data_IF_746199029363
#
_entry.id   IF_746199029363
#
_cell.length_a   1.000
_cell.length_b   1.000
_cell.length_c   1.000
_cell.angle_alpha   90.00
_cell.angle_beta   90.00
_cell.angle_gamma   90.00
#
_symmetry.space_group_name_H-M   'P 1'
#
loop_
_entity.id
_entity.type
_entity.pdbx_description
1 polymer ?
#
# COMPACT_ATOMS: atom_id res chain seq x y z
N UNK A 1 -18.26 -5.21 -22.08
CA UNK A 1 -17.11 -6.10 -22.39
C UNK A 1 -16.34 -6.78 -21.81
N UNK A 2 -16.54 -8.14 -21.91
CA UNK A 2 -15.21 -9.00 -21.12
C UNK A 2 -13.57 -9.46 -21.80
N UNK A 3 -12.93 -9.26 -21.42
CA UNK A 3 -11.69 -9.50 -21.93
C UNK A 3 -11.77 -11.19 -22.25
N UNK A 4 -10.89 -11.67 -23.39
CA UNK A 4 -10.81 -12.60 -23.87
C UNK A 4 -9.44 -13.40 -23.15
N UNK A 5 -9.39 -14.63 -23.25
CA UNK A 5 -8.86 -15.76 -22.86
C UNK A 5 -7.23 -15.87 -23.70
N UNK A 6 -7.75 -15.75 -24.91
CA UNK A 6 -6.80 -15.88 -25.80
C UNK A 6 -5.01 -15.28 -25.90
N UNK A 7 -5.72 -13.56 -26.27
CA UNK A 7 -4.70 -12.77 -25.88
C UNK A 7 -3.97 -12.14 -24.48
N UNK A 8 -4.58 -12.56 -23.34
CA UNK A 8 -3.76 -12.43 -22.43
C UNK A 8 -3.19 -13.96 -22.25
N UNK A 9 -3.95 -15.09 -22.42
CA UNK A 9 -2.56 -16.58 -22.61
C UNK A 9 -1.92 -16.02 -23.51
N UNK A 10 -1.64 -15.47 -24.54
CA UNK A 10 -0.26 -15.11 -25.63
C UNK A 10 0.63 -14.47 -24.86
N UNK A 11 0.11 -13.11 -24.04
CA UNK A 11 0.44 -12.19 -23.16
C UNK A 11 1.82 -13.12 -21.92
N UNK A 12 0.95 -13.64 -21.26
CA UNK A 12 1.67 -14.60 -20.52
C UNK A 12 2.89 -15.01 -20.86
N UNK A 13 2.51 -16.20 -22.41
CA UNK A 13 3.74 -17.05 -22.91
C UNK A 13 4.77 -15.89 -23.25
N UNK A 14 4.28 -14.80 -23.88
CA UNK A 14 5.39 -13.46 -24.26
C UNK A 14 6.73 -13.29 -23.17
N UNK A 15 6.38 -13.50 -21.92
CA UNK A 15 6.91 -13.51 -20.51
C UNK A 15 8.30 -14.40 -20.56
N UNK A 16 8.05 -15.57 -21.50
CA UNK A 16 9.14 -16.72 -21.46
C UNK A 16 8.45 -17.60 -20.44
N UNK A 17 9.72 -18.27 -20.33
CA UNK A 17 9.32 -19.35 -19.31
C UNK A 17 9.55 -19.25 -17.80
N UNK A 18 8.75 -19.46 -16.87
CA UNK A 18 8.58 -19.35 -15.85
C UNK A 18 9.29 -19.54 -14.93
N UNK A 19 10.24 -18.58 -14.32
CA UNK A 19 11.68 -19.38 -13.48
C UNK A 19 10.80 -19.91 -11.90
N UNK A 20 12.24 -20.57 -10.94
CA UNK A 20 11.51 -20.47 -9.76
C UNK A 20 12.02 -18.91 -8.87
N UNK A 21 11.15 -18.91 -8.08
CA UNK A 21 10.91 -17.41 -7.44
C UNK A 21 10.14 -16.49 -8.43
N UNK A 22 8.73 -17.38 -9.80
CA UNK A 22 8.29 -16.40 -10.32
C UNK A 22 6.68 -16.77 -9.80
N UNK A 23 5.89 -15.52 -9.55
CA UNK A 23 4.28 -15.48 -8.91
C UNK A 23 3.78 -15.16 -10.00
N UNK A 24 2.52 -15.52 -10.59
CA UNK A 24 1.81 -14.91 -11.54
C UNK A 24 0.18 -14.47 -10.79
N UNK A 25 -0.15 -13.41 -10.12
CA UNK A 25 -1.12 -13.27 -9.74
C UNK A 25 -2.09 -12.60 -10.60
N UNK A 26 -3.72 -12.77 -10.54
CA UNK A 26 -4.75 -11.53 -10.87
C UNK A 26 -5.33 -11.19 -10.31
N UNK A 27 -5.73 -10.01 -10.71
CA UNK A 27 -6.69 -8.57 -10.04
C UNK A 27 -7.97 -9.06 -9.91
N UNK A 28 -8.71 -9.17 -8.89
CA UNK A 28 -10.45 -9.11 -8.90
C UNK A 28 -10.61 -8.75 -7.62
N UNK A 29 -11.93 -7.77 -7.22
CA UNK A 29 -12.42 -7.93 -6.13
C UNK A 29 -12.76 -9.03 -5.17
N UNK A 30 -12.69 -10.21 -5.91
CA UNK A 30 -12.95 -11.23 -4.89
C UNK A 30 -12.02 -11.93 -4.37
N UNK A 31 -10.82 -11.55 -4.98
CA UNK A 31 -9.61 -12.16 -4.57
C UNK A 31 -9.42 -11.78 -3.21
N UNK A 32 -8.20 -12.56 -2.28
CA UNK A 32 -7.69 -12.41 -1.46
C UNK A 32 -6.94 -10.95 -1.03
N UNK A 33 -7.47 -10.87 0.30
CA UNK A 33 -7.29 -9.30 0.43
C UNK A 33 -5.55 -9.36 0.56
N UNK A 34 -4.93 -8.34 0.07
CA UNK A 34 -3.88 -8.06 -0.24
C UNK A 34 -3.49 -7.09 1.42
N UNK A 35 -2.34 -7.58 1.82
CA UNK A 35 -1.57 -7.19 3.24
C UNK A 35 -0.11 -6.73 3.18
N UNK A 36 -0.01 -5.64 4.17
CA UNK A 36 1.63 -5.76 4.65
C UNK A 36 2.75 -6.74 4.99
N UNK A 37 2.04 -7.98 5.34
CA UNK A 37 2.22 -9.47 5.45
C UNK A 37 2.85 -9.84 4.48
N UNK A 38 1.92 -9.82 3.15
CA UNK A 38 1.87 -10.64 1.75
C UNK A 38 2.90 -9.69 0.98
N UNK A 39 3.00 -8.63 1.12
CA UNK A 39 4.30 -7.74 0.50
C UNK A 39 5.59 -7.64 1.03
N UNK A 40 5.40 -8.19 2.75
CA UNK A 40 7.15 -8.10 3.12
C UNK A 40 7.22 -9.86 2.55
N UNK A 41 6.20 -11.10 2.38
CA UNK A 41 6.38 -11.98 1.38
C UNK A 41 7.30 -11.89 0.67
N UNK A 42 6.26 -11.43 -0.09
CA UNK A 42 6.72 -11.23 -1.77
C UNK A 42 8.16 -10.72 -2.03
N UNK A 43 8.09 -9.87 -0.84
CA UNK A 43 9.77 -8.56 -1.36
C UNK A 43 10.87 -9.96 -1.11
N UNK A 44 10.66 -10.71 -0.26
CA UNK A 44 11.87 -11.15 0.44
C UNK A 44 11.64 -12.13 -0.55
N UNK A 45 10.60 -13.17 -0.91
CA UNK A 45 10.67 -14.59 -1.61
C UNK A 45 10.87 -14.78 -2.89
N UNK A 46 10.19 -13.72 -3.69
CA UNK A 46 10.30 -13.85 -5.08
C UNK A 46 11.18 -12.98 -5.74
N UNK A 47 11.64 -13.61 -6.94
CA UNK A 47 12.44 -12.54 -8.07
C UNK A 47 11.83 -12.20 -9.18
N UNK A 48 10.64 -12.51 -9.11
CA UNK A 48 9.77 -11.90 -10.32
C UNK A 48 8.20 -11.87 -10.40
N UNK A 49 7.52 -11.04 -10.16
CA UNK A 49 5.99 -11.28 -10.05
C UNK A 49 5.51 -10.57 -11.10
N UNK A 50 4.63 -11.03 -12.07
CA UNK A 50 3.75 -10.89 -12.80
C UNK A 50 2.28 -10.75 -12.33
N UNK A 51 1.82 -9.41 -12.60
CA UNK A 51 0.31 -8.93 -12.38
C UNK A 51 -0.45 -8.76 -13.07
N UNK A 52 -1.78 -9.56 -13.61
CA UNK A 52 -2.47 -9.55 -14.76
C UNK A 52 -3.80 -8.73 -14.37
N UNK A 53 -3.85 -7.79 -14.54
CA UNK A 53 -4.81 -6.52 -14.29
C UNK A 53 -5.82 -6.43 -15.17
N UNK A 54 -7.53 -6.28 -15.38
CA UNK A 54 -8.06 -6.30 -16.37
C UNK A 54 -8.51 -4.77 -16.57
N UNK A 55 -9.65 -4.64 -17.90
CA UNK A 55 -10.43 -3.59 -17.45
C UNK A 55 -11.88 -4.14 -17.82
N UNK A 56 -12.82 -2.88 -17.86
CA UNK A 56 -14.10 -3.10 -18.43
C UNK A 56 -14.68 -3.88 -17.14
N UNK A 57 -16.04 -4.80 -17.81
CA UNK A 57 -16.88 -5.45 -16.83
C UNK A 57 -16.08 -7.08 -16.54
N UNK A 58 -14.62 -6.79 -16.40
CA UNK A 58 -13.41 -8.14 -15.88
C UNK A 58 -13.31 -8.89 -17.55
N UNK A 59 -12.22 -10.32 -17.08
CA UNK A 59 -11.84 -10.93 -17.67
C UNK A 59 -12.73 -12.15 -17.48
N UNK A 60 -12.12 -12.83 -19.18
CA UNK A 60 -12.86 -14.60 -18.56
C UNK A 60 -12.04 -15.10 -17.38
N UNK A 61 -12.92 -15.59 -16.82
CA UNK A 61 -12.82 -16.54 -15.11
C UNK A 61 -11.70 -17.38 -15.79
N UNK A 62 -11.31 -17.97 -16.85
CA UNK A 62 -10.56 -19.42 -16.94
C UNK A 62 -8.87 -18.73 -17.15
N UNK A 63 -8.87 -17.21 -16.60
CA UNK A 63 -7.61 -16.95 -16.51
C UNK A 63 -7.03 -16.98 -14.97
N UNK A 64 -7.89 -17.34 -14.05
CA UNK A 64 -7.42 -17.63 -13.02
C UNK A 64 -6.65 -19.28 -12.89
N UNK A 65 -6.57 -19.87 -13.86
CA UNK A 65 -5.70 -20.98 -14.47
C UNK A 65 -4.50 -20.79 -14.41
N UNK A 66 -3.91 -19.43 -15.02
CA UNK A 66 -3.10 -18.82 -15.23
C UNK A 66 -2.10 -18.31 -13.82
N UNK A 67 -3.19 -17.88 -13.19
CA UNK A 67 -2.47 -17.00 -11.57
C UNK A 67 -2.31 -18.22 -10.70
N UNK A 68 -1.61 -17.88 -9.76
CA UNK A 68 -1.58 -18.89 -8.69
C UNK A 68 -2.29 -17.81 -7.47
N UNK A 69 -2.53 -17.15 -7.50
CA UNK A 69 -2.98 -16.68 -6.68
C UNK A 69 -4.16 -15.40 -7.26
N UNK A 70 -5.43 -15.27 -7.05
CA UNK A 70 -6.26 -14.21 -6.84
C UNK A 70 -6.22 -12.95 -5.83
N UNK A 71 -5.84 -11.81 -6.55
CA UNK A 71 -5.74 -11.14 -5.13
C UNK A 71 -6.69 -9.33 -5.27
N UNK A 72 -7.17 -8.55 -4.49
CA UNK A 72 -7.93 -7.80 -4.14
C UNK A 72 -6.87 -6.95 -3.32
N UNK A 73 -7.19 -5.44 -3.64
CA UNK A 73 -6.69 -4.35 -2.59
C UNK A 73 -7.86 -4.29 -1.78
N UNK A 74 -9.03 -4.40 -1.95
CA UNK A 74 -9.76 -3.71 -0.69
C UNK A 74 -11.48 -4.55 -2.07
N UNK A 75 -12.66 -3.97 -0.03
CA UNK A 75 -13.57 -3.89 -0.65
C UNK A 75 -14.99 -3.29 -1.22
N UNK A 76 -13.83 -2.79 -2.71
CA UNK A 76 -14.11 -1.95 -3.84
C UNK A 76 -14.08 -2.06 -5.06
N UNK A 77 -14.70 -1.86 -5.90
CA UNK A 77 -14.50 -1.66 -7.11
C UNK A 77 -13.93 -0.54 -7.77
N UNK A 78 -12.50 -0.68 -8.70
CA UNK A 78 -12.10 0.73 -9.42
C UNK A 78 -12.25 0.30 -11.31
N UNK A 79 -12.65 1.06 -12.00
CA UNK A 79 -12.57 1.56 -12.93
C UNK A 79 -11.39 -0.10 -14.03
N UNK A 80 -10.75 -0.03 -13.36
CA UNK A 80 -9.71 -1.13 -14.04
C UNK A 80 -8.43 -1.51 -12.86
N UNK A 81 -7.70 -2.82 -13.28
CA UNK A 81 -7.04 -3.29 -12.36
C UNK A 81 -5.92 -2.40 -12.22
N UNK A 82 -5.44 -1.33 -13.16
CA UNK A 82 -3.54 -0.96 -13.04
C UNK A 82 -3.44 -0.27 -11.74
N UNK A 83 -4.74 0.71 -11.42
CA UNK A 83 -4.44 1.33 -10.09
C UNK A 83 -4.40 0.58 -8.70
N UNK A 84 -4.91 -0.94 -8.85
CA UNK A 84 -4.52 -2.22 -8.03
C UNK A 84 -3.08 -2.22 -8.03
N UNK A 85 -3.26 -2.64 -9.56
CA UNK A 85 -1.26 -3.15 -9.70
C UNK A 85 -0.39 -2.44 -9.10
N UNK A 86 -0.30 -0.64 -9.65
CA UNK A 86 0.47 0.01 -8.97
C UNK A 86 0.71 0.11 -7.46
N UNK A 87 -0.57 -0.16 -6.55
CA UNK A 87 -0.50 -0.13 -5.30
C UNK A 87 0.36 -1.03 -5.00
N UNK A 88 0.10 -2.95 -5.39
CA UNK A 88 0.85 -3.67 -5.13
C UNK A 88 2.19 -3.54 -5.26
N UNK A 89 2.45 -3.17 -6.65
CA UNK A 89 4.42 -3.07 -6.71
C UNK A 89 4.68 -1.84 -5.84
N UNK A 90 3.66 -0.85 -5.76
CA UNK A 90 4.59 0.41 -4.98
C UNK A 90 4.62 -0.31 -3.20
N UNK A 91 4.00 -1.02 -2.62
CA UNK A 91 3.96 -1.67 -1.74
C UNK A 91 4.72 -2.83 -1.57
N UNK A 92 4.98 -3.48 -2.40
CA UNK A 92 6.45 -4.65 -2.37
C UNK A 92 7.85 -3.99 -2.99
N UNK A 93 7.96 -3.11 -3.90
CA UNK A 93 9.18 -2.42 -4.26
C UNK A 93 9.67 -1.67 -3.02
N UNK A 94 9.10 -1.09 -2.45
CA UNK A 94 9.28 -0.63 -1.06
C UNK A 94 9.94 -0.72 -0.14
N UNK A 95 9.95 -2.53 -0.59
CA UNK A 95 10.56 -3.58 0.71
C UNK A 95 11.62 -4.05 0.36
N UNK A 96 11.64 -4.19 -1.01
CA UNK A 96 13.05 -4.48 -1.84
C UNK A 96 14.35 -3.97 -1.34
N UNK A 97 15.63 -4.63 -0.71
CA UNK A 97 16.84 -4.12 -0.64
C UNK A 97 17.10 -3.05 -1.44
N UNK A 98 17.57 -1.87 -1.16
CA UNK A 98 18.31 -0.94 -2.07
C UNK A 98 17.49 0.08 -2.91
N UNK A 99 15.86 -0.33 -2.58
CA UNK A 99 14.47 0.87 -3.49
C UNK A 99 14.64 1.87 -2.87
N UNK A 100 14.52 1.63 -1.24
CA UNK A 100 14.95 3.03 -0.42
C UNK A 100 15.66 2.66 0.32
N UNK A 101 16.42 3.87 0.33
CA UNK A 101 18.11 4.06 0.61
C UNK A 101 18.41 4.01 2.53
N UNK A 102 16.94 4.01 2.82
CA UNK A 102 17.24 3.66 4.70
C UNK A 102 16.34 2.98 5.14
N UNK A 103 17.19 1.98 6.03
CA UNK A 103 16.63 0.72 6.41
C UNK A 103 15.58 1.08 7.71
N UNK A 104 16.09 2.12 7.88
CA UNK A 104 14.77 2.42 9.25
C UNK A 104 13.33 2.94 8.68
N UNK A 105 13.38 3.56 7.64
CA UNK A 105 12.33 4.09 6.60
C UNK A 105 11.16 2.31 6.26
N UNK A 106 11.90 1.49 6.14
CA UNK A 106 11.04 0.33 5.85
C UNK A 106 10.53 -0.40 7.17
N UNK A 107 11.18 -0.39 7.95
CA UNK A 107 10.71 -0.91 9.46
C UNK A 107 9.78 0.16 10.06
N UNK A 108 9.56 1.60 9.64
CA UNK A 108 8.75 2.35 10.49
C UNK A 108 7.54 1.57 10.72
N UNK A 109 6.98 1.49 12.08
CA UNK A 109 5.89 1.12 12.77
C UNK A 109 4.66 2.70 12.43
N UNK A 110 3.71 2.66 12.07
CA UNK A 110 2.74 3.66 11.88
C UNK A 110 2.34 4.32 13.25
N UNK A 111 3.08 5.02 13.41
CA UNK A 111 2.33 6.12 14.81
C UNK A 111 2.48 7.75 14.10
N UNK A 112 1.65 8.58 14.93
CA UNK A 112 1.73 9.89 14.81
C UNK A 112 2.54 10.64 14.52
N UNK A 113 2.70 11.64 13.43
CA UNK A 113 3.96 12.45 12.88
C UNK A 113 3.64 13.71 13.40
N UNK A 114 4.40 14.49 14.00
CA UNK A 114 4.61 16.16 14.05
C UNK A 114 5.70 16.29 13.62
N UNK A 115 5.39 18.04 12.92
CA UNK A 115 6.52 18.65 12.47
C UNK A 115 6.33 20.30 13.05
N UNK A 116 7.24 21.25 13.14
CA UNK A 116 6.80 22.38 13.32
C UNK A 116 6.05 23.12 12.71
N UNK A 117 5.39 23.91 13.65
CA UNK A 117 5.41 24.84 14.92
C UNK A 117 4.95 23.65 16.13
N UNK A 118 5.89 23.77 16.93
CA UNK A 118 5.14 22.92 18.46
C UNK A 118 3.79 23.19 18.63
N UNK A 119 2.98 24.47 18.57
CA UNK A 119 1.65 24.97 18.36
C UNK A 119 0.95 26.19 17.23
N UNK A 120 0.81 24.92 16.69
CA UNK A 120 0.06 25.73 15.12
C UNK A 120 -0.93 26.66 15.86
N UNK A 121 -1.84 27.54 15.28
CA UNK A 121 -2.97 28.17 15.50
C UNK A 121 -3.24 28.65 14.25
N UNK A 122 -4.65 28.03 13.85
CA UNK A 122 -5.28 28.50 12.30
C UNK A 122 -5.88 29.38 12.11
N UNK A 123 -5.37 30.30 11.26
CA UNK A 123 -6.14 31.49 11.10
C UNK A 123 -7.43 30.74 10.01
N UNK A 124 -8.22 30.68 9.97
CA UNK A 124 -9.68 30.25 9.37
C UNK A 124 -9.82 31.66 8.39
N UNK A 125 -9.69 31.52 7.31
CA UNK A 125 -10.56 32.16 6.66
C UNK A 125 -12.15 32.00 6.59
N UNK A 126 -12.75 33.06 6.75
CA UNK A 126 -14.02 32.82 6.15
C UNK A 126 -14.62 32.37 5.10
N UNK A 127 -15.31 30.96 5.24
CA UNK A 127 -16.22 30.28 3.78
C UNK A 127 -14.97 28.93 3.62
N UNK A 128 -13.81 28.86 4.59
CA UNK A 128 -13.61 27.57 4.74
C UNK A 128 -14.38 26.19 5.77
N UNK A 129 -15.49 25.62 5.05
CA UNK A 129 -16.29 25.12 5.99
C UNK A 129 -15.57 24.50 7.12
N UNK A 130 -15.98 24.99 7.90
CA UNK A 130 -15.95 24.48 9.68
C UNK A 130 -15.55 25.76 10.61
N UNK A 131 -16.36 26.00 11.60
CA UNK A 131 -16.77 26.65 12.41
C UNK A 131 -15.05 26.73 13.68
N UNK A 132 -14.29 27.05 12.81
CA UNK A 132 -12.64 27.30 14.00
C UNK A 132 -13.06 28.73 14.85
N UNK A 133 -13.56 27.85 16.17
CA UNK A 133 -13.81 29.05 17.24
C UNK A 133 -12.63 30.11 17.88
N UNK A 134 -12.39 31.52 17.76
CA UNK A 134 -10.91 31.75 18.26
C UNK A 134 -10.68 31.11 18.68
N UNK A 135 -9.49 31.11 19.27
CA UNK A 135 -8.36 30.55 20.53
C UNK A 135 -7.80 29.11 20.03
N UNK A 136 -8.83 28.08 18.47
CA UNK A 136 -7.90 26.74 18.85
C UNK A 136 -6.69 26.89 18.70
N UNK A 137 -5.59 26.69 19.57
CA UNK A 137 -4.51 25.80 19.06
C UNK A 137 -4.48 24.39 19.63
N UNK A 138 -3.70 23.64 18.04
CA UNK A 138 -3.03 22.54 17.45
C UNK A 138 -1.86 22.36 18.05
N UNK A 139 -1.39 21.41 19.34
CA UNK A 139 -0.10 21.32 20.04
C UNK A 139 0.84 20.05 19.82
N UNK A 140 1.98 20.10 19.56
CA UNK A 140 2.40 18.94 19.82
C UNK A 140 2.42 18.43 21.12
N UNK A 141 2.26 16.76 20.92
CA UNK A 141 2.33 16.60 22.90
C UNK A 141 3.29 16.65 23.55
N UNK A 142 3.15 16.97 24.74
CA UNK A 142 4.27 17.89 25.31
C UNK A 142 5.77 17.04 25.40
N UNK A 143 5.47 15.37 25.51
CA UNK A 143 6.29 14.06 25.35
C UNK A 143 7.60 14.30 24.29
N UNK A 144 6.83 14.53 22.84
CA UNK A 144 7.78 14.71 21.82
C UNK A 144 8.55 15.70 21.68
N UNK A 145 8.46 16.88 22.59
CA UNK A 145 9.24 18.28 22.41
C UNK A 145 9.97 17.72 23.85
N UNK A 146 10.15 17.10 24.68
CA UNK A 146 10.57 16.73 25.67
C UNK A 146 12.42 16.85 25.75
N UNK A 147 13.10 16.75 24.76
CA UNK A 147 14.30 16.12 24.64
C UNK A 147 14.51 14.67 25.17
N UNK A 148 13.67 13.95 25.91
CA UNK A 148 13.62 12.83 26.77
C UNK A 148 13.34 11.63 25.68
N UNK A 149 14.38 10.74 25.08
CA UNK A 149 14.34 10.12 24.13
C UNK A 149 13.94 8.44 24.46
N UNK A 150 14.07 8.32 25.42
CA UNK A 150 12.99 6.92 26.47
C UNK A 150 11.73 7.43 26.41
N UNK A 151 11.31 8.49 26.65
CA UNK A 151 9.66 8.87 27.01
C UNK A 151 9.38 9.00 25.64
N UNK A 152 9.71 9.08 24.73
CA UNK A 152 9.35 9.48 23.38
C UNK A 152 9.36 8.13 22.40
N UNK A 153 10.02 7.03 22.69
CA UNK A 153 10.41 6.11 22.20
C UNK A 153 8.87 5.11 22.58
N UNK A 154 8.96 5.31 24.34
CA UNK A 154 7.61 4.59 24.39
C UNK A 154 6.70 5.11 24.48
N UNK A 155 6.28 6.75 24.03
CA UNK A 155 4.65 7.22 23.39
C UNK A 155 4.72 6.58 22.21
N UNK A 156 5.54 6.58 21.04
CA UNK A 156 6.08 6.18 19.97
C UNK A 156 5.11 4.70 19.59
N UNK A 157 5.84 3.49 20.70
CA UNK A 157 5.40 2.25 20.47
C UNK A 157 3.95 2.28 20.86
N UNK A 158 3.53 2.97 21.94
CA UNK A 158 2.46 2.79 22.58
C UNK A 158 1.13 3.57 21.55
N UNK A 159 1.46 4.57 20.62
CA UNK A 159 0.87 5.13 19.76
C UNK A 159 0.84 4.31 18.07
N UNK A 160 1.75 3.44 18.11
CA UNK A 160 2.28 2.75 16.64
C UNK A 160 0.75 1.90 16.34
N UNK A 161 -0.01 1.65 15.28
CA UNK A 161 -0.53 0.57 14.94
C UNK A 161 0.14 -0.14 13.71
N UNK A 162 0.04 -1.68 14.34
CA UNK A 162 0.36 -2.63 13.65
C UNK A 162 -0.49 -2.71 12.29
N UNK A 163 0.23 -2.34 11.37
CA UNK A 163 -0.70 -2.46 9.84
C UNK A 163 -1.15 -4.24 9.95
N UNK A 164 -1.81 -4.47 10.26
CA UNK A 164 -2.38 -5.92 9.71
C UNK A 164 -2.30 -6.41 8.52
#
# INVERSE_FOLDING_TARGET
>A
MVLKIEPIFKATQAIGKRQKGTKIIFLSPRGKKFTQKIAQKWAKELKQLIIISGRYEGMDERIKKLADETISVGDFITLGGEVPAMAIIEAVARLVPGVVGKKASIEKLDFPQYTRPEVFSPRLRQGFGGQAKKGVKWAVPKVLVSGNHKKIEEWRKKNSKEIK
#
